data_IF_710962371794
#
_entry.id   IF_710962371794
#
_cell.length_a   1.000
_cell.length_b   1.000
_cell.length_c   1.000
_cell.angle_alpha   90.00
_cell.angle_beta   90.00
_cell.angle_gamma   90.00
#
_symmetry.space_group_name_H-M   'P 1'
#
loop_
_entity.id
_entity.type
_entity.pdbx_description
1 polymer ?
#
# COMPACT_ATOMS: atom_id res chain seq x y z
N UNK A 1 8.03 23.81 20.32
CA UNK A 1 7.99 23.52 19.42
C UNK A 1 8.14 22.29 19.02
N UNK A 2 6.98 21.45 19.83
CA UNK A 2 6.86 19.77 19.64
C UNK A 2 6.51 19.03 18.17
N UNK A 3 7.78 18.17 17.55
CA UNK A 3 7.71 17.73 16.06
C UNK A 3 6.15 17.29 15.38
N UNK A 4 6.53 17.36 14.41
CA UNK A 4 5.23 16.68 13.50
C UNK A 4 5.40 15.06 13.57
N UNK A 5 4.74 14.59 14.58
CA UNK A 5 4.88 13.31 14.42
C UNK A 5 3.33 12.46 13.82
N UNK A 6 3.78 11.84 12.58
CA UNK A 6 2.26 11.55 11.43
C UNK A 6 1.37 11.69 12.45
N UNK A 7 0.02 12.10 12.24
CA UNK A 7 -1.07 12.29 12.65
C UNK A 7 -1.83 11.66 12.04
N UNK A 8 -2.46 10.19 12.52
CA UNK A 8 -3.25 9.73 11.56
C UNK A 8 -4.34 10.29 11.26
N UNK A 9 -5.25 10.09 10.13
CA UNK A 9 -6.28 10.39 9.54
C UNK A 9 -7.42 10.40 10.74
N UNK A 10 -7.76 11.82 11.30
CA UNK A 10 -8.77 11.92 12.50
C UNK A 10 -10.21 11.71 11.64
N UNK A 11 -11.29 10.88 12.80
CA UNK A 11 -12.77 11.02 11.94
C UNK A 11 -12.89 12.03 11.22
N UNK A 12 -12.65 12.88 11.71
CA UNK A 12 -13.38 14.82 11.40
C UNK A 12 -12.75 14.66 9.61
N UNK A 13 -11.52 13.89 9.53
CA UNK A 13 -11.55 14.18 8.50
C UNK A 13 -12.47 13.27 6.94
N UNK A 14 -12.92 12.25 7.95
CA UNK A 14 -13.42 10.95 6.83
C UNK A 14 -14.80 11.51 6.62
N UNK A 15 -15.42 12.50 8.11
CA UNK A 15 -16.58 13.29 7.86
C UNK A 15 -16.54 14.20 7.09
N UNK A 16 -15.61 15.08 7.18
CA UNK A 16 -15.55 16.57 5.78
C UNK A 16 -15.54 15.60 4.24
N UNK A 17 -14.97 14.60 4.17
CA UNK A 17 -15.03 14.09 2.47
C UNK A 17 -16.60 13.93 2.59
N UNK A 18 -17.18 12.81 3.50
CA UNK A 18 -18.58 12.55 3.16
C UNK A 18 -19.46 13.84 3.12
N UNK A 19 -19.03 15.00 3.60
CA UNK A 19 -19.88 16.44 2.94
C UNK A 19 -19.65 16.65 1.78
N UNK A 20 -18.52 16.42 1.03
CA UNK A 20 -18.17 16.85 0.23
C UNK A 20 -18.82 16.23 -1.00
N UNK A 21 -18.85 14.77 -0.70
CA UNK A 21 -19.38 13.74 -1.58
C UNK A 21 -21.22 14.13 -1.60
N UNK A 22 -21.78 14.35 -0.73
CA UNK A 22 -23.08 14.77 -0.10
C UNK A 22 -23.48 16.01 -0.63
N UNK A 23 -22.26 17.04 -0.67
CA UNK A 23 -22.69 18.20 -1.52
C UNK A 23 -22.95 18.05 -3.45
N UNK A 24 -21.73 17.02 -3.48
CA UNK A 24 -21.87 16.65 -5.02
C UNK A 24 -23.28 16.14 -5.17
N UNK A 25 -23.85 14.75 -4.70
CA UNK A 25 -25.52 14.76 -5.29
C UNK A 25 -26.12 15.51 -4.92
N UNK A 26 -26.38 16.05 -3.76
CA UNK A 26 -26.90 17.32 -4.19
C UNK A 26 -27.43 18.14 -5.47
N UNK A 27 -25.93 18.55 -5.88
CA UNK A 27 -25.34 19.80 -7.17
C UNK A 27 -26.43 18.57 -8.31
N UNK A 28 -26.00 17.01 -8.06
CA UNK A 28 -26.71 16.45 -9.01
C UNK A 28 -28.28 16.53 -9.20
N UNK A 29 -28.74 16.02 -8.13
CA UNK A 29 -30.40 16.35 -7.82
C UNK A 29 -30.85 17.74 -7.84
N UNK A 30 -30.35 19.03 -7.40
CA UNK A 30 -30.42 20.16 -8.58
C UNK A 30 -30.93 20.64 -9.73
N UNK A 31 -29.68 19.89 -10.25
CA UNK A 31 -29.43 20.27 -11.61
C UNK A 31 -30.72 19.59 -12.12
N UNK A 32 -30.65 18.07 -12.04
CA UNK A 32 -31.62 17.30 -12.32
C UNK A 32 -33.33 18.10 -12.47
N UNK A 33 -33.13 18.64 -11.13
CA UNK A 33 -34.79 18.71 -10.86
C UNK A 33 -35.32 20.19 -11.34
N UNK A 34 -34.45 20.95 -11.44
CA UNK A 34 -34.75 22.67 -11.17
C UNK A 34 -33.98 23.02 -12.66
N UNK A 35 -32.53 22.66 -12.59
CA UNK A 35 -31.67 23.48 -13.89
C UNK A 35 -32.40 22.88 -15.77
N UNK A 36 -32.09 21.51 -15.35
CA UNK A 36 -32.77 20.54 -16.50
C UNK A 36 -34.25 21.41 -17.21
N UNK A 37 -34.89 20.82 -16.40
CA UNK A 37 -36.79 21.37 -16.14
C UNK A 37 -36.91 22.71 -16.60
N UNK A 38 -35.97 23.18 -16.08
CA UNK A 38 -36.07 25.13 -16.05
C UNK A 38 -35.22 25.39 -18.16
N UNK A 39 -34.41 24.76 -18.44
CA UNK A 39 -34.12 24.56 -19.33
C UNK A 39 -34.76 24.14 -20.88
N UNK A 40 -35.78 23.00 -20.66
CA UNK A 40 -36.62 22.91 -21.22
C UNK A 40 -36.43 23.47 -23.13
N UNK A 41 -36.67 24.44 -23.04
CA UNK A 41 -37.19 25.56 -24.14
C UNK A 41 -35.70 25.87 -24.57
N UNK A 42 -34.67 25.59 -24.32
CA UNK A 42 -32.92 25.78 -24.69
C UNK A 42 -32.17 24.93 -24.89
N UNK A 43 -32.12 24.15 -25.66
CA UNK A 43 -31.38 22.30 -25.76
C UNK A 43 -29.85 23.16 -25.91
N UNK A 44 -29.58 24.00 -26.19
CA UNK A 44 -28.13 24.18 -26.30
C UNK A 44 -27.53 24.95 -25.02
N UNK A 45 -28.19 25.50 -24.26
CA UNK A 45 -28.07 26.09 -22.99
C UNK A 45 -27.72 24.66 -21.79
N UNK A 46 -28.63 23.89 -21.67
CA UNK A 46 -28.79 22.57 -20.90
C UNK A 46 -27.71 21.79 -21.54
N UNK A 47 -27.07 21.54 -23.11
CA UNK A 47 -26.19 21.25 -23.01
C UNK A 47 -24.62 21.92 -22.17
N UNK A 48 -24.37 22.93 -22.53
CA UNK A 48 -23.71 23.86 -21.66
C UNK A 48 -23.65 23.35 -20.10
N UNK A 49 -25.00 23.37 -19.57
CA UNK A 49 -24.76 23.48 -17.98
C UNK A 49 -24.35 21.84 -17.88
N UNK A 50 -25.18 21.11 -18.52
CA UNK A 50 -24.69 19.48 -18.48
C UNK A 50 -23.45 19.16 -18.36
N UNK A 51 -22.49 19.66 -19.38
CA UNK A 51 -21.20 19.30 -19.32
C UNK A 51 -20.53 20.32 -18.47
N UNK A 52 -21.09 21.98 -18.25
CA UNK A 52 -19.71 22.33 -17.19
C UNK A 52 -20.15 21.49 -15.80
N UNK A 53 -21.60 20.87 -15.12
CA UNK A 53 -21.82 20.37 -14.16
C UNK A 53 -20.64 18.86 -14.06
N UNK A 54 -20.87 17.92 -15.20
CA UNK A 54 -20.12 17.00 -15.41
C UNK A 54 -18.55 17.28 -14.91
N UNK A 55 -18.31 18.19 -15.72
CA UNK A 55 -16.97 18.91 -15.73
C UNK A 55 -16.44 19.07 -14.03
N UNK A 56 -16.87 19.63 -13.41
CA UNK A 56 -16.78 20.18 -11.61
C UNK A 56 -17.15 18.94 -10.90
N UNK A 57 -17.79 17.60 -11.49
CA UNK A 57 -18.63 16.83 -10.72
C UNK A 57 -16.99 15.69 -11.01
N UNK A 58 -16.28 15.33 -12.02
CA UNK A 58 -15.37 14.91 -12.45
C UNK A 58 -13.86 15.71 -11.53
N UNK A 59 -14.14 16.89 -11.17
CA UNK A 59 -12.76 17.77 -10.20
C UNK A 59 -13.28 16.87 -9.13
N UNK A 60 -14.51 17.08 -8.54
CA UNK A 60 -14.51 16.70 -7.58
C UNK A 60 -14.24 14.78 -6.70
N UNK A 61 -14.78 14.00 -7.43
CA UNK A 61 -14.39 12.86 -7.43
C UNK A 61 -12.85 12.75 -7.16
N UNK A 62 -12.16 13.17 -8.71
CA UNK A 62 -10.15 13.31 -8.45
C UNK A 62 -9.98 13.61 -7.35
N UNK A 63 -10.56 14.66 -6.93
CA UNK A 63 -10.36 15.51 -5.91
C UNK A 63 -10.27 14.87 -4.37
N UNK A 64 -11.40 14.18 -4.45
CA UNK A 64 -11.72 13.13 -3.20
C UNK A 64 -10.94 11.74 -2.87
N UNK A 65 -10.53 11.17 -4.08
CA UNK A 65 -9.59 9.98 -4.50
C UNK A 65 -8.11 10.58 -4.12
N UNK A 66 -7.70 11.91 -4.50
CA UNK A 66 -6.58 12.04 -4.04
C UNK A 66 -6.50 12.20 -2.67
N UNK A 67 -7.30 12.65 -2.00
CA UNK A 67 -6.98 13.13 -0.37
C UNK A 67 -7.27 12.16 0.62
N UNK A 68 -8.16 10.77 -0.62
CA UNK A 68 -8.40 9.82 0.25
C UNK A 68 -6.90 8.98 0.25
N UNK A 69 -6.58 8.87 -0.75
CA UNK A 69 -4.95 8.35 -1.38
C UNK A 69 -3.42 8.66 -0.65
N UNK A 70 -3.90 10.04 -0.24
CA UNK A 70 -3.06 10.70 0.89
C UNK A 70 -2.87 10.25 2.59
N UNK A 71 -4.45 9.96 3.01
CA UNK A 71 -4.85 9.61 3.95
C UNK A 71 -4.18 7.94 4.36
N UNK A 72 -4.47 7.36 3.00
CA UNK A 72 -3.95 5.66 2.98
C UNK A 72 -2.34 5.79 3.37
N UNK A 73 -2.20 6.79 2.35
CA UNK A 73 -0.38 6.75 2.57
C UNK A 73 -0.10 7.20 3.87
N UNK A 74 -0.72 7.63 4.81
CA UNK A 74 -0.20 8.21 5.89
C UNK A 74 -0.42 6.83 6.88
N UNK A 75 -1.07 6.15 6.61
CA UNK A 75 -1.35 4.87 7.21
C UNK A 75 -0.22 3.74 6.96
N UNK A 76 0.25 3.84 5.54
CA UNK A 76 1.08 3.09 5.12
C UNK A 76 2.95 3.66 5.93
N UNK A 77 2.77 4.48 6.34
CA UNK A 77 4.16 5.32 6.64
C UNK A 77 4.49 5.21 8.26
N UNK A 78 2.82 5.35 8.76
CA UNK A 78 2.59 4.61 10.45
C UNK A 78 2.89 3.15 10.14
N UNK A 79 2.82 2.28 9.45
CA UNK A 79 2.93 0.77 9.29
C UNK A 79 4.29 0.66 9.13
N UNK A 80 5.20 1.53 8.16
CA UNK A 80 6.57 1.06 8.23
C UNK A 80 7.32 1.82 9.47
N UNK A 81 6.89 2.82 9.69
CA UNK A 81 7.46 3.63 11.06
C UNK A 81 7.44 2.74 12.48
N UNK A 82 5.90 2.16 12.39
CA UNK A 82 6.37 0.67 13.47
C UNK A 82 6.91 -0.51 13.49
N UNK A 83 6.90 -1.06 11.82
CA UNK A 83 8.16 -1.92 11.66
C UNK A 83 9.46 -1.30 11.80
N UNK A 84 10.19 -0.03 11.89
CA UNK A 84 11.19 0.45 11.79
C UNK A 84 11.38 1.02 13.27
N UNK A 85 10.63 1.48 14.28
CA UNK A 85 11.06 2.06 15.56
C UNK A 85 10.46 1.03 16.42
N UNK A 86 10.00 0.06 16.84
CA UNK A 86 9.23 -0.64 17.57
C UNK A 86 9.62 -2.21 17.07
N UNK A 87 10.17 -2.71 16.22
CA UNK A 87 10.81 -4.07 15.97
C UNK A 87 12.41 -4.19 16.64
N UNK A 88 12.18 -4.94 17.94
CA UNK A 88 13.37 -5.20 18.25
C UNK A 88 14.13 -6.69 17.91
N UNK A 89 15.60 -6.63 17.19
CA UNK A 89 16.07 -7.33 16.82
C UNK A 89 15.56 -8.93 18.11
N UNK A 90 15.20 -8.53 19.06
CA UNK A 90 14.87 -9.96 20.09
C UNK A 90 13.42 -10.04 19.76
N UNK A 91 12.91 -9.30 19.18
CA UNK A 91 11.17 -10.05 19.25
C UNK A 91 11.20 -11.46 18.91
N UNK A 92 11.92 -11.54 17.36
CA UNK A 92 11.78 -12.99 17.23
C UNK A 92 13.01 -14.37 17.61
N UNK A 93 13.79 -13.37 18.40
CA UNK A 93 14.67 -14.25 18.60
C UNK A 93 15.23 -13.73 20.09
N UNK A 94 14.12 -14.40 21.42
CA UNK A 94 13.72 -14.50 22.66
C UNK A 94 15.35 -14.74 23.27
N UNK A 95 15.78 -14.86 24.28
CA UNK A 95 17.09 -15.38 24.85
C UNK A 95 16.35 -16.25 25.50
N UNK A 96 15.54 -16.20 26.74
CA UNK A 96 14.64 -17.49 27.35
C UNK A 96 13.72 -17.99 27.07
N UNK A 97 13.62 -19.67 27.51
CA UNK A 97 12.72 -20.39 26.51
C UNK A 97 11.46 -20.20 27.51
N UNK A 98 11.36 -19.03 28.38
CA UNK A 98 9.75 -19.08 28.89
C UNK A 98 9.15 -17.79 28.36
N UNK A 99 9.77 -17.00 27.45
CA UNK A 99 8.98 -16.09 26.53
C UNK A 99 7.33 -16.11 26.17
N UNK A 100 6.99 -15.13 26.06
CA UNK A 100 5.07 -15.56 25.99
C UNK A 100 5.38 -15.58 24.36
N UNK A 101 5.13 -16.91 23.76
CA UNK A 101 4.37 -16.99 22.49
C UNK A 101 3.15 -15.97 22.26
N UNK A 102 2.86 -14.79 22.13
CA UNK A 102 2.28 -13.70 21.35
C UNK A 102 2.53 -13.16 20.72
N UNK A 103 1.68 -12.65 19.86
CA UNK A 103 1.87 -11.42 18.83
C UNK A 103 2.75 -10.54 19.14
N UNK A 104 3.89 -9.97 18.48
CA UNK A 104 4.48 -8.90 19.26
C UNK A 104 4.03 -7.46 18.84
N UNK A 105 4.69 -6.64 19.82
CA UNK A 105 4.18 -5.33 20.42
C UNK A 105 4.03 -4.26 18.94
N UNK A 106 4.77 -4.63 17.60
CA UNK A 106 4.81 -4.17 16.41
C UNK A 106 3.49 -4.53 15.26
N UNK A 107 3.57 -6.07 15.64
CA UNK A 107 2.39 -6.05 14.70
C UNK A 107 0.80 -6.10 15.63
N UNK A 108 0.52 -5.81 16.74
CA UNK A 108 -0.05 -5.33 17.61
C UNK A 108 -0.97 -4.25 17.15
N UNK A 109 0.27 -3.12 16.74
CA UNK A 109 -0.21 -1.83 17.06
C UNK A 109 -0.11 -1.38 15.44
N UNK A 110 0.16 -2.24 14.64
CA UNK A 110 -0.27 -2.03 13.31
C UNK A 110 -1.80 -2.22 13.32
N UNK A 111 -1.59 -3.37 13.74
CA UNK A 111 -2.71 -4.43 13.72
C UNK A 111 -4.15 -3.30 13.93
N UNK A 112 -3.88 -2.95 15.15
CA UNK A 112 -4.86 -2.09 15.66
C UNK A 112 -5.01 -0.36 15.14
N UNK A 113 -4.32 -0.19 14.55
CA UNK A 113 -4.63 1.16 13.67
C UNK A 113 -5.33 0.49 12.69
N UNK A 114 -4.98 -0.52 11.89
CA UNK A 114 -5.71 -0.61 10.38
C UNK A 114 -6.92 -1.10 10.71
N UNK A 115 -7.26 -2.03 11.84
CA UNK A 115 -8.80 -2.16 12.48
C UNK A 115 -9.67 -0.99 12.78
N UNK A 116 -9.00 -0.30 13.57
CA UNK A 116 -9.87 1.21 14.24
C UNK A 116 -10.14 2.11 12.54
N UNK A 117 -9.07 2.80 11.66
CA UNK A 117 -9.06 3.37 10.50
C UNK A 117 -10.27 2.61 9.46
N UNK A 118 -9.55 1.00 9.46
CA UNK A 118 -10.40 1.24 8.29
C UNK A 118 -11.94 0.55 9.01
N UNK A 119 -12.47 0.84 10.17
CA UNK A 119 -13.91 1.01 11.07
C UNK A 119 -14.18 2.15 10.15
N UNK A 120 -13.74 3.42 10.89
CA UNK A 120 -13.92 4.69 10.89
C UNK A 120 -14.50 4.63 9.35
N UNK A 121 -13.73 4.64 8.42
CA UNK A 121 -13.17 4.76 7.23
C UNK A 121 -14.81 4.26 6.56
N UNK A 122 -15.36 3.14 6.96
CA UNK A 122 -16.36 1.95 6.28
C UNK A 122 -17.51 3.07 6.64
N UNK A 123 -17.33 2.89 7.83
CA UNK A 123 -18.83 4.24 8.43
C UNK A 123 -19.20 5.23 8.08
N UNK A 124 -18.00 5.90 7.64
CA UNK A 124 -17.57 7.59 7.36
C UNK A 124 -18.32 7.45 6.00
N UNK A 125 -17.70 6.50 5.09
CA UNK A 125 -18.00 6.58 3.64
C UNK A 125 -18.47 5.40 2.78
N UNK A 126 -18.95 4.52 3.21
CA UNK A 126 -20.20 3.74 2.89
C UNK A 126 -21.24 4.83 1.73
N UNK A 127 -21.30 6.06 1.62
CA UNK A 127 -22.66 6.65 0.65
C UNK A 127 -21.92 7.32 -0.04
N UNK A 128 -20.13 7.58 -0.23
CA UNK A 128 -19.50 7.56 -0.95
C UNK A 128 -18.96 6.92 -2.04
N UNK A 129 -19.11 5.39 -1.88
CA UNK A 129 -19.13 4.09 -2.52
C UNK A 129 -19.52 4.14 -3.57
N UNK A 130 -20.64 4.98 -4.04
CA UNK A 130 -21.70 5.01 -5.04
C UNK A 130 -20.74 5.69 -6.13
N UNK A 131 -19.90 6.52 -5.71
CA UNK A 131 -18.88 7.60 -6.47
C UNK A 131 -17.81 7.20 -7.54
N UNK A 132 -17.15 6.53 -5.83
CA UNK A 132 -15.90 6.30 -6.28
C UNK A 132 -15.65 4.64 -5.51
N UNK A 133 -15.03 4.29 -6.31
CA UNK A 133 -14.26 2.77 -6.02
C UNK A 133 -13.51 2.87 -4.67
N UNK A 134 -14.01 2.77 -3.15
CA UNK A 134 -13.27 2.89 -2.24
C UNK A 134 -12.81 1.48 -2.28
N UNK A 135 -12.89 0.36 -2.61
CA UNK A 135 -12.33 -1.00 -1.68
C UNK A 135 -10.78 -1.49 -2.69
N UNK A 136 -10.21 -0.36 -3.96
CA UNK A 136 -8.99 -0.22 -4.46
C UNK A 136 -8.05 0.55 -3.51
N UNK A 137 -8.73 1.67 -2.90
CA UNK A 137 -7.43 2.14 -1.73
C UNK A 137 -7.44 1.13 -0.16
N UNK A 138 -8.30 0.18 0.03
CA UNK A 138 -7.58 -0.71 0.85
C UNK A 138 -7.06 -1.91 0.56
N UNK A 139 -7.04 -2.14 -0.72
CA UNK A 139 -6.67 -3.13 -1.53
C UNK A 139 -4.80 -2.91 -1.59
N UNK A 140 -4.93 -1.45 -1.95
CA UNK A 140 -3.47 -1.02 -1.67
C UNK A 140 -2.73 -0.94 -0.52
N UNK A 141 -3.46 0.01 0.26
CA UNK A 141 -3.23 -0.68 1.97
C UNK A 141 -2.40 -1.83 2.44
N UNK A 142 -3.39 -3.07 2.39
CA UNK A 142 -3.39 -4.00 2.37
C UNK A 142 -2.17 -5.12 1.84
N UNK A 143 -1.59 -4.54 0.21
CA UNK A 143 -0.82 -4.96 -0.57
C UNK A 143 0.24 -4.26 0.40
N UNK A 144 0.12 -3.23 0.21
CA UNK A 144 2.14 -2.27 1.04
C UNK A 144 2.43 -2.83 2.33
N UNK A 145 1.03 -3.10 3.32
CA UNK A 145 1.74 -3.70 4.43
C UNK A 145 2.44 -5.00 4.50
N UNK A 146 1.39 -6.22 3.95
CA UNK A 146 2.07 -7.29 3.17
C UNK A 146 3.45 -6.84 2.61
N UNK A 147 3.65 -6.10 1.83
CA UNK A 147 5.21 -5.99 1.56
C UNK A 147 6.14 -5.88 2.19
N UNK A 148 5.88 -4.97 2.97
CA UNK A 148 6.50 -4.36 4.42
C UNK A 148 7.04 -5.27 5.41
N UNK A 149 5.90 -6.31 5.50
CA UNK A 149 5.74 -7.33 6.70
C UNK A 149 7.20 -8.44 6.00
N UNK A 150 7.34 -8.43 4.98
CA UNK A 150 7.93 -9.33 3.71
C UNK A 150 9.14 -8.72 3.77
N UNK A 151 9.26 -7.52 4.07
CA UNK A 151 10.51 -7.13 3.91
C UNK A 151 11.20 -6.89 5.20
N UNK A 152 10.42 -6.63 6.10
CA UNK A 152 10.82 -6.80 7.85
C UNK A 152 11.23 -8.61 7.91
N UNK A 153 10.98 -9.64 7.68
CA UNK A 153 11.07 -10.64 7.56
C UNK A 153 12.34 -11.15 6.96
N UNK A 154 12.62 -10.48 6.10
CA UNK A 154 13.86 -10.79 4.77
C UNK A 154 15.05 -10.32 5.91
N UNK A 155 14.81 -9.24 6.71
CA UNK A 155 16.09 -8.91 7.98
C UNK A 155 16.12 -9.15 9.04
N UNK A 156 15.16 -10.06 9.73
CA UNK A 156 14.90 -10.56 10.73
C UNK A 156 15.14 -12.04 10.90
N UNK A 157 16.06 -12.40 11.99
CA UNK A 157 16.45 -13.50 12.57
C UNK A 157 15.60 -13.88 12.97
N UNK A 158 15.05 -15.40 13.19
CA UNK A 158 14.07 -16.13 13.71
C UNK A 158 14.51 -17.26 14.58
N UNK A 159 14.39 -17.75 15.75
CA UNK A 159 14.96 -18.79 16.28
C UNK A 159 13.82 -19.64 16.36
N UNK A 160 14.00 -20.71 16.95
CA UNK A 160 12.52 -21.63 17.15
C UNK A 160 11.25 -21.20 17.88
N UNK A 161 11.57 -20.57 19.11
CA UNK A 161 10.55 -19.83 19.94
C UNK A 161 9.83 -18.53 19.34
N UNK A 162 10.79 -18.10 18.33
CA UNK A 162 10.77 -16.63 17.28
C UNK A 162 9.85 -17.16 16.44
N UNK A 163 9.90 -18.60 15.74
CA UNK A 163 8.99 -18.76 14.48
C UNK A 163 7.67 -19.15 15.32
N UNK A 164 7.32 -19.42 16.25
CA UNK A 164 5.41 -19.31 16.96
C UNK A 164 5.43 -18.08 17.31
N UNK A 165 6.19 -16.63 17.62
CA UNK A 165 5.65 -16.04 17.82
C UNK A 165 5.60 -15.39 16.06
N UNK A 166 6.58 -15.99 15.26
CA UNK A 166 6.03 -14.91 14.36
C UNK A 166 4.61 -15.43 13.10
N UNK A 167 4.12 -16.73 13.55
CA UNK A 167 3.13 -17.73 13.78
C UNK A 167 1.86 -16.66 13.82
N UNK A 168 2.23 -16.04 15.25
CA UNK A 168 0.81 -15.58 15.77
C UNK A 168 0.80 -14.11 15.34
N UNK A 169 1.96 -13.55 14.24
CA UNK A 169 1.68 -12.18 14.04
C UNK A 169 0.85 -12.29 12.96
N UNK A 170 1.75 -13.25 12.17
CA UNK A 170 0.85 -13.61 10.57
C UNK A 170 -0.59 -13.73 11.04
N UNK A 171 -1.30 -14.41 11.70
CA UNK A 171 -2.52 -14.92 12.02
C UNK A 171 -2.98 -13.63 12.31
N UNK A 172 -2.50 -12.08 13.26
CA UNK A 172 -3.13 -11.18 13.50
C UNK A 172 -3.19 -10.49 12.07
N UNK A 173 -2.46 -10.53 11.44
CA UNK A 173 -2.32 -9.94 10.21
C UNK A 173 -3.24 -10.53 9.14
N UNK A 174 -3.47 -11.74 9.09
CA UNK A 174 -4.14 -12.15 8.19
C UNK A 174 -5.94 -11.91 8.85
N UNK A 175 -5.77 -12.08 10.21
CA UNK A 175 -7.41 -12.18 10.94
C UNK A 175 -7.70 -10.48 10.51
N UNK A 176 -6.92 -9.15 10.32
CA UNK A 176 -6.91 -7.76 9.94
C UNK A 176 -7.35 -7.50 8.16
N UNK A 177 -6.23 -7.98 8.00
CA UNK A 177 -6.09 -8.04 6.41
C UNK A 177 -7.46 -8.76 5.90
N UNK A 178 -7.99 -9.90 6.42
CA UNK A 178 -9.36 -10.60 5.71
C UNK A 178 -10.23 -9.34 6.17
N UNK A 179 -10.60 -8.63 7.18
CA UNK A 179 -11.52 -7.58 6.89
C UNK A 179 -11.73 -6.63 5.39
N UNK A 180 -10.88 -6.32 5.23
CA UNK A 180 -10.79 -5.73 4.00
C UNK A 180 -11.62 -5.80 2.91
N UNK A 181 -11.85 -7.10 3.06
CA UNK A 181 -12.91 -7.61 1.39
C UNK A 181 -12.41 -7.82 0.23
N UNK A 182 -11.03 -8.20 0.12
CA UNK A 182 -10.31 -7.79 -1.20
C UNK A 182 -9.50 -8.99 -1.36
N UNK A 183 -10.01 -9.33 -2.31
CA UNK A 183 -9.12 -10.74 -2.93
C UNK A 183 -7.86 -11.09 -2.73
N UNK A 184 -7.56 -9.85 -3.75
CA UNK A 184 -6.01 -9.69 -4.04
C UNK A 184 -4.85 -9.70 -2.35
N UNK A 185 -6.27 -8.94 -1.23
CA UNK A 185 -5.33 -8.50 -0.03
C UNK A 185 -5.54 -9.92 0.90
N UNK A 186 -6.29 -11.23 0.52
CA UNK A 186 -6.38 -12.19 1.04
C UNK A 186 -5.59 -13.14 0.77
N UNK A 187 -5.28 -13.33 -0.36
CA UNK A 187 -4.14 -13.96 -1.24
C UNK A 187 -2.69 -13.94 -0.38
N UNK A 188 -2.63 -12.48 -0.42
CA UNK A 188 -1.37 -12.18 0.11
C UNK A 188 -1.14 -12.44 1.52
N UNK A 189 -2.13 -12.03 2.37
CA UNK A 189 -2.10 -12.62 4.04
C UNK A 189 -2.37 -14.21 3.94
N UNK A 190 -2.80 -14.81 2.80
CA UNK A 190 -2.54 -16.54 2.57
C UNK A 190 -0.74 -16.55 2.39
N UNK A 191 -0.33 -15.79 1.53
CA UNK A 191 1.11 -15.99 1.36
C UNK A 191 2.46 -15.73 2.42
N UNK A 192 1.50 -14.93 3.18
CA UNK A 192 2.17 -14.99 4.70
C UNK A 192 2.36 -15.76 5.41
N UNK A 193 1.35 -16.34 5.94
CA UNK A 193 1.26 -18.11 6.28
C UNK A 193 1.86 -18.87 5.90
N UNK A 194 1.92 -19.28 4.94
CA UNK A 194 2.72 -19.94 3.79
C UNK A 194 4.65 -19.55 4.05
N UNK A 195 4.73 -18.58 4.30
CA UNK A 195 6.06 -17.95 4.63
C UNK A 195 6.25 -18.21 5.99
N UNK A 196 5.31 -18.02 6.80
CA UNK A 196 5.83 -18.34 8.26
C UNK A 196 5.53 -19.80 8.36
N UNK A 197 5.16 -20.83 8.07
CA UNK A 197 4.89 -22.23 7.98
C UNK A 197 6.98 -22.80 7.93
N UNK A 198 7.39 -22.13 7.04
CA UNK A 198 8.60 -22.52 6.31
C UNK A 198 9.26 -22.23 7.44
N UNK A 199 9.32 -21.13 8.38
CA UNK A 199 9.71 -21.18 10.07
C UNK A 199 9.63 -22.32 10.99
N UNK A 200 8.60 -22.34 11.03
CA UNK A 200 8.01 -23.43 12.21
C UNK A 200 8.40 -24.56 11.99
N UNK A 201 8.36 -25.03 10.60
CA UNK A 201 8.79 -26.25 10.24
C UNK A 201 10.37 -27.33 10.66
N UNK A 202 10.44 -28.41 11.16
CA UNK A 202 12.15 -29.10 11.22
C UNK A 202 12.16 -28.80 9.56
N UNK A 203 13.84 -28.95 9.33
CA UNK A 203 14.12 -29.44 8.07
C UNK A 203 14.02 -30.50 7.30
N UNK A 204 13.88 -31.96 7.95
CA UNK A 204 13.45 -33.25 7.69
C UNK A 204 11.97 -32.98 6.75
N UNK A 205 11.18 -32.06 7.08
CA UNK A 205 10.04 -31.84 6.44
C UNK A 205 10.04 -30.92 5.53
N UNK A 206 10.98 -29.69 5.03
CA UNK A 206 11.12 -28.95 4.48
C UNK A 206 10.65 -28.90 2.55
N UNK A 207 11.18 -30.73 2.02
CA UNK A 207 11.09 -31.25 1.30
C UNK A 207 10.12 -31.36 0.84
N UNK A 208 8.65 -31.81 1.57
CA UNK A 208 7.44 -32.26 1.44
C UNK A 208 6.67 -30.92 1.24
N UNK A 209 6.93 -29.95 2.00
CA UNK A 209 6.38 -28.64 1.68
C UNK A 209 6.96 -27.80 0.96
N UNK A 210 7.68 -27.39 0.32
CA UNK A 210 8.02 -27.17 -0.81
C UNK A 210 7.41 -28.08 -2.12
N UNK A 211 6.92 -28.96 -2.15
CA UNK A 211 6.26 -29.62 -3.08
C UNK A 211 4.97 -29.62 -2.87
N UNK A 212 4.27 -29.45 -2.13
CA UNK A 212 2.80 -29.47 -1.51
C UNK A 212 2.19 -27.76 -1.83
N UNK A 213 3.17 -26.88 -1.42
CA UNK A 213 2.87 -25.83 -1.43
C UNK A 213 2.69 -24.55 -2.76
N UNK A 214 1.95 -23.69 -2.94
CA UNK A 214 1.71 -22.72 -4.00
C UNK A 214 3.13 -21.70 -4.43
N UNK A 215 3.76 -22.01 -3.37
CA UNK A 215 5.51 -21.70 -3.39
C UNK A 215 6.56 -21.92 -4.74
N UNK A 216 6.17 -22.71 -5.53
CA UNK A 216 6.57 -22.82 -6.67
C UNK A 216 6.07 -21.93 -8.18
N UNK A 217 5.18 -21.31 -7.61
CA UNK A 217 4.46 -20.74 -8.62
C UNK A 217 4.89 -19.28 -9.13
N UNK A 218 6.00 -18.57 -8.85
CA UNK A 218 6.71 -17.45 -9.35
C UNK A 218 8.26 -17.68 -9.51
N UNK A 219 9.19 -18.34 -10.11
CA UNK A 219 10.51 -19.10 -10.35
C UNK A 219 11.57 -19.88 -9.62
N UNK A 220 11.32 -21.02 -10.32
CA UNK A 220 11.73 -22.13 -9.82
C UNK A 220 13.25 -21.69 -9.16
N UNK A 221 13.76 -22.09 -7.79
CA UNK A 221 14.80 -22.38 -7.01
C UNK A 221 15.15 -23.64 -7.03
N UNK A 222 16.10 -23.77 -7.83
CA UNK A 222 16.83 -25.29 -7.76
C UNK A 222 17.79 -25.14 -6.12
N UNK A 223 17.40 -26.15 -5.45
CA UNK A 223 17.95 -26.25 -3.84
C UNK A 223 19.24 -27.33 -4.18
N UNK A 224 20.50 -26.62 -4.19
CA UNK A 224 21.55 -27.68 -4.46
C UNK A 224 22.45 -27.94 -2.82
N UNK A 225 21.29 -28.86 -2.15
CA UNK A 225 21.74 -29.37 -0.76
C UNK A 225 23.51 -30.29 -0.93
N UNK A 226 24.37 -29.14 -0.63
CA UNK A 226 25.83 -29.11 -0.36
C UNK A 226 26.20 -28.28 0.89
N UNK A 227 26.27 -28.82 2.44
CA UNK A 227 27.01 -28.29 2.98
C UNK A 227 26.11 -27.54 4.37
N UNK A 228 25.62 -28.27 5.32
CA UNK A 228 24.82 -28.07 6.47
C UNK A 228 26.07 -28.57 7.50
N UNK A 229 26.49 -27.89 8.57
CA UNK A 229 27.08 -27.73 9.44
C UNK A 229 27.43 -26.36 9.99
N UNK A 230 26.83 -26.27 11.30
CA UNK A 230 27.27 -25.18 12.01
C UNK A 230 26.99 -23.26 11.48
N UNK A 231 25.73 -22.96 12.47
CA UNK A 231 26.12 -21.33 12.72
C UNK A 231 25.12 -20.60 11.44
N UNK A 232 23.61 -21.08 10.92
CA UNK A 232 22.44 -20.87 10.29
C UNK A 232 22.54 -18.60 10.83
N UNK A 233 23.41 -18.06 9.07
CA UNK A 233 23.31 -17.25 8.52
C UNK A 233 22.60 -17.50 7.50
N UNK A 234 21.07 -17.30 7.06
CA UNK A 234 20.20 -16.96 6.09
C UNK A 234 20.86 -16.12 5.13
N UNK A 235 21.40 -16.36 4.30
CA UNK A 235 21.31 -14.98 3.18
C UNK A 235 20.93 -15.62 1.99
N UNK A 236 19.54 -15.08 1.50
CA UNK A 236 19.05 -15.35 0.59
C UNK A 236 19.47 -14.65 -1.09
N UNK A 237 20.26 -14.94 -1.86
CA UNK A 237 20.41 -14.48 -2.85
C UNK A 237 19.59 -14.09 -3.81
N UNK A 238 18.92 -13.59 -4.75
CA UNK A 238 17.78 -13.18 -5.65
C UNK A 238 18.85 -13.21 -7.22
N UNK A 239 19.16 -14.41 -7.63
CA UNK A 239 19.57 -14.29 -9.19
C UNK A 239 19.13 -13.74 -9.99
N UNK A 240 19.50 -12.43 -10.51
CA UNK A 240 19.06 -11.53 -11.71
C UNK A 240 18.93 -12.69 -12.98
N UNK A 241 17.78 -13.08 -13.16
CA UNK A 241 17.39 -13.89 -14.01
C UNK A 241 17.32 -13.16 -16.10
N UNK A 242 18.59 -13.13 -16.80
CA UNK A 242 18.49 -12.64 -17.79
C UNK A 242 16.88 -13.05 -18.81
N UNK A 243 16.60 -12.62 -19.32
CA UNK A 243 15.22 -12.78 -20.44
C UNK A 243 15.64 -13.16 -21.60
N UNK A 244 15.78 -14.06 -22.22
CA UNK A 244 16.03 -14.74 -23.63
C UNK A 244 14.67 -13.73 -24.42
N UNK A 245 15.15 -13.50 -25.29
CA UNK A 245 13.85 -12.98 -26.49
C UNK A 245 14.29 -14.42 -27.44
N UNK A 246 12.52 -14.65 -27.49
CA UNK A 246 11.83 -15.33 -28.68
C UNK A 246 11.27 -14.74 -29.24
N UNK A 247 11.13 -14.19 -30.29
CA UNK A 247 10.44 -14.09 -32.10
C UNK A 247 10.08 -15.21 -32.35
N UNK A 248 8.27 -14.76 -32.20
CA UNK A 248 7.34 -15.05 -33.19
C UNK A 248 6.63 -14.36 -33.79
N UNK A 249 6.38 -13.82 -35.34
CA UNK A 249 5.40 -12.85 -35.79
C UNK A 249 4.04 -13.90 -36.06
N UNK A 250 2.86 -13.19 -35.64
CA UNK A 250 1.75 -13.72 -36.20
C UNK A 250 0.53 -12.60 -36.16
N UNK A 251 0.17 -12.07 -37.26
CA UNK A 251 -0.95 -11.19 -37.41
C UNK A 251 -1.77 -11.81 -36.80
N UNK A 252 -3.41 -10.59 -36.70
CA UNK A 252 -4.71 -9.89 -36.99
C UNK A 252 -4.41 -8.59 -36.50
N UNK A 253 -5.61 -8.16 -37.13
CA UNK A 253 -6.13 -6.38 -37.13
C UNK A 253 -7.03 -6.01 -36.10
N UNK A 254 -7.13 -4.64 -36.31
CA UNK A 254 -7.28 -3.71 -35.02
C UNK A 254 -8.60 -3.22 -34.80
N UNK A 255 -8.98 -3.14 -33.68
CA UNK A 255 -10.73 -2.55 -33.24
C UNK A 255 -10.84 -2.28 -32.01
N UNK A 256 -10.99 -0.76 -31.79
CA UNK A 256 -11.49 -0.38 -30.62
C UNK A 256 -10.80 0.06 -29.41
N UNK A 257 -10.78 1.39 -29.43
CA UNK A 257 -10.37 2.34 -28.36
C UNK A 257 -11.11 1.99 -26.93
N UNK A 258 -9.96 1.61 -26.22
CA UNK A 258 -9.78 2.15 -24.73
C UNK A 258 -8.54 2.34 -24.00
N UNK A 259 -8.43 3.68 -24.64
CA UNK A 259 -7.21 4.30 -23.91
C UNK A 259 -7.52 5.22 -22.72
N UNK A 260 -7.07 4.92 -21.66
CA UNK A 260 -7.63 5.89 -20.24
C UNK A 260 -7.74 4.97 -19.13
N UNK A 261 -6.89 4.11 -18.70
CA UNK A 261 -6.99 3.36 -16.87
C UNK A 261 -5.20 3.08 -16.92
N UNK A 262 -4.34 3.33 -17.56
CA UNK A 262 -2.78 2.64 -17.32
C UNK A 262 -2.11 3.42 -16.61
N UNK A 263 -2.59 4.50 -16.20
CA UNK A 263 -1.41 5.27 -15.50
C UNK A 263 -1.64 5.42 -13.86
N UNK A 264 -2.36 4.58 -13.06
CA UNK A 264 -3.16 4.39 -12.07
C UNK A 264 -1.86 3.96 -10.60
N UNK A 265 -1.19 2.61 -11.62
CA UNK A 265 -0.24 1.47 -10.54
C UNK A 265 1.17 1.95 -11.07
N UNK A 266 2.04 2.97 -11.20
CA UNK A 266 3.15 3.47 -11.71
C UNK A 266 3.37 4.66 -10.50
N UNK A 267 2.63 5.45 -9.97
CA UNK A 267 2.70 6.85 -8.87
C UNK A 267 3.74 6.10 -7.51
N UNK A 268 2.89 4.98 -7.51
CA UNK A 268 3.46 4.34 -6.14
C UNK A 268 5.46 3.83 -5.96
N UNK A 269 5.42 3.21 -6.75
CA UNK A 269 6.75 2.36 -6.88
C UNK A 269 7.75 2.94 -7.24
N UNK A 270 8.00 4.23 -7.69
CA UNK A 270 9.49 4.83 -7.77
C UNK A 270 10.06 6.00 -6.89
N UNK A 271 10.44 5.42 -5.86
CA UNK A 271 11.41 6.72 -5.03
C UNK A 271 12.35 5.85 -4.07
N UNK A 272 13.30 5.08 -4.85
CA UNK A 272 14.62 4.75 -3.96
C UNK A 272 15.87 5.12 -5.28
N UNK A 273 16.24 5.53 -5.55
CA UNK A 273 17.79 6.16 -6.13
C UNK A 273 18.51 7.52 -5.43
N UNK A 274 19.79 7.48 -5.23
CA UNK A 274 20.78 8.46 -4.91
C UNK A 274 20.48 9.03 -5.80
N UNK A 275 20.47 10.65 -5.83
CA UNK A 275 20.98 11.82 -6.55
C UNK A 275 21.58 12.90 -5.92
N UNK A 276 22.67 12.84 -5.04
CA UNK A 276 22.95 14.76 -4.44
C UNK A 276 22.97 15.63 -5.69
N UNK A 277 22.46 16.39 -5.43
CA UNK A 277 22.43 18.05 -6.45
C UNK A 277 23.50 18.64 -5.15
N UNK A 278 24.86 18.69 -6.52
CA UNK A 278 25.77 20.23 -5.79
C UNK A 278 25.20 21.41 -6.05
N UNK A 279 25.25 21.81 -4.94
CA UNK A 279 25.28 23.36 -4.50
C UNK A 279 26.53 24.12 -5.44
N UNK A 280 26.00 24.69 -7.06
CA UNK A 280 26.74 25.91 -6.91
C UNK A 280 26.70 27.74 -6.60
N UNK A 281 27.15 27.64 -5.96
CA UNK A 281 27.48 28.82 -5.44
C UNK A 281 27.20 30.33 -6.39
N UNK A 282 26.40 31.12 -6.98
CA UNK A 282 26.53 32.25 -7.27
C UNK A 282 27.05 32.94 -6.61
N UNK A 283 28.28 33.79 -6.74
CA UNK A 283 28.80 34.56 -6.49
C UNK A 283 28.32 35.83 -6.74
N UNK A 284 27.51 36.59 -5.84
CA UNK A 284 27.23 38.15 -6.26
C UNK A 284 28.37 38.92 -5.85
N UNK A 285 28.99 40.15 -6.97
CA UNK A 285 29.77 40.48 -6.77
C UNK A 285 29.79 41.93 -6.22
N UNK A 286 30.60 42.00 -5.08
CA UNK A 286 30.64 43.51 -3.89
C UNK A 286 30.79 44.14 -4.83
N UNK A 287 30.54 45.18 -5.69
CA UNK A 287 31.06 47.04 -5.92
C UNK A 287 31.59 47.53 -5.13
N UNK A 288 32.70 47.84 -4.62
CA UNK A 288 33.22 48.76 -3.84
C UNK A 288 33.20 50.05 -5.31
N UNK A 289 32.91 50.96 -4.60
CA UNK A 289 33.44 52.06 -3.68
C UNK A 289 34.09 52.94 -3.89
N UNK A 290 33.33 54.55 -3.99
CA UNK A 290 33.82 55.80 -3.52
C UNK A 290 34.76 56.71 -4.85
N UNK A 291 33.88 58.03 -5.28
CA UNK A 291 34.66 58.93 -4.91
C UNK A 291 33.56 60.06 -4.58
N UNK A 292 33.43 61.51 -3.53
CA UNK A 292 33.48 62.58 -3.29
C UNK A 292 33.39 63.83 -4.72
N UNK A 293 33.04 64.76 -4.25
CA UNK A 293 32.76 65.18 -3.19
C UNK A 293 31.18 66.18 -2.98
#
# INVERSE_FOLDING_TARGET
>A
MTGGAGQLPPREFYEAVKAVSKAAAGLEEHHREVVAKGMEDTPTLRTIASETKKSLLHRVDAWTVRVLEDAMRLLILYAEKQMSLRSSKSDYCPKEETAAIEATRTVKAVSSVLEEQHSVFVDCLKEVDQRVDLRMLWESVGLRVHELFVEHLKKTKVNVIGAFILANDVNRLQEVLGRFGCEGVTSAAEELREIANLYVVPPENLLSLMEQGRLMGAGGVRADASGLSHGRRFEVSVGEGVVPARRSRGQLRPSARREGLTRLTRGLLCSSSKAKPSLRCVKFGKGGGSSAP
#
